data_IF_850285886831
#
_entry.id   IF_850285886831
#
_cell.length_a   1.000
_cell.length_b   1.000
_cell.length_c   1.000
_cell.angle_alpha   90.00
_cell.angle_beta   90.00
_cell.angle_gamma   90.00
#
_symmetry.space_group_name_H-M   'P 1'
#
loop_
_entity.id
_entity.type
_entity.pdbx_description
1 polymer ?
#
# COMPACT_ATOMS: atom_id res chain seq x y z
N UNK A 1 27.55 23.86 69.61
CA UNK A 1 27.54 22.32 69.19
C UNK A 1 27.13 22.19 67.78
N UNK A 2 27.24 21.74 66.75
CA UNK A 2 26.50 22.44 65.38
C UNK A 2 25.61 20.44 65.04
N UNK A 3 24.52 20.53 65.48
CA UNK A 3 23.43 19.36 65.51
C UNK A 3 23.29 19.23 64.04
N UNK A 4 24.39 18.19 63.56
CA UNK A 4 23.93 17.22 62.02
C UNK A 4 23.00 16.34 62.32
N UNK A 5 21.72 16.60 62.23
CA UNK A 5 20.71 16.03 61.84
C UNK A 5 21.12 14.20 60.55
N UNK A 6 20.91 13.41 61.58
CA UNK A 6 21.26 12.17 60.44
C UNK A 6 20.19 11.41 60.82
N UNK A 7 18.92 11.70 59.38
CA UNK A 7 17.73 11.27 58.40
C UNK A 7 18.76 9.45 58.84
N UNK A 8 17.99 8.32 59.58
CA UNK A 8 17.85 7.25 60.01
C UNK A 8 16.82 6.67 59.17
N UNK A 9 17.05 5.59 58.80
CA UNK A 9 16.79 4.34 57.98
C UNK A 9 15.19 4.25 58.85
N UNK A 10 13.92 3.87 58.62
CA UNK A 10 12.66 4.37 58.98
C UNK A 10 12.22 2.65 58.11
N UNK A 11 11.58 2.19 59.18
CA UNK A 11 10.92 0.41 59.29
C UNK A 11 9.56 0.63 59.06
N UNK A 12 8.90 0.49 58.54
CA UNK A 12 7.13 0.54 57.96
C UNK A 12 6.95 -0.28 58.05
N UNK A 13 5.90 -0.93 59.01
CA UNK A 13 5.15 -2.73 58.72
C UNK A 13 3.68 -1.94 57.88
N UNK A 14 3.27 -2.43 57.11
CA UNK A 14 2.15 -2.64 56.21
C UNK A 14 1.92 -4.00 56.66
N UNK A 15 0.32 -4.07 56.90
CA UNK A 15 -0.41 -5.38 56.43
C UNK A 15 -0.66 -5.49 54.77
N UNK A 16 -0.31 -6.61 54.36
CA UNK A 16 -0.22 -6.83 52.58
C UNK A 16 -2.35 -7.13 52.40
N UNK A 17 -2.96 -5.74 51.71
CA UNK A 17 -3.99 -5.81 51.44
C UNK A 17 -4.77 -7.97 50.87
N UNK A 18 -3.53 -8.33 50.12
CA UNK A 18 -3.76 -9.49 49.19
C UNK A 18 -3.60 -11.06 50.16
N UNK A 19 -2.64 -10.67 51.19
CA UNK A 19 -2.16 -11.94 51.74
C UNK A 19 -2.03 -11.64 53.70
N UNK A 20 -2.95 -10.65 53.68
CA UNK A 20 -3.41 -10.35 55.13
C UNK A 20 -2.10 -10.38 56.19
N UNK A 21 -1.16 -10.79 55.60
CA UNK A 21 0.52 -10.63 56.07
C UNK A 21 1.38 -9.47 56.70
N UNK A 22 1.94 -9.52 57.61
CA UNK A 22 2.41 -8.20 58.08
C UNK A 22 3.82 -7.88 57.70
N UNK A 23 3.98 -7.47 56.38
CA UNK A 23 5.15 -7.03 55.75
C UNK A 23 5.91 -5.94 56.03
N UNK A 24 7.34 -6.43 56.48
CA UNK A 24 8.18 -4.96 56.86
C UNK A 24 8.96 -4.47 55.63
N UNK A 25 8.83 -3.21 55.55
CA UNK A 25 9.59 -2.80 54.03
C UNK A 25 10.22 -1.80 55.01
N UNK A 26 11.83 -1.72 54.74
CA UNK A 26 12.73 -0.67 54.97
C UNK A 26 12.73 0.48 53.97
N UNK A 27 12.50 1.86 54.44
CA UNK A 27 12.08 2.62 53.43
C UNK A 27 13.11 4.01 53.70
N UNK A 28 13.92 4.33 52.50
CA UNK A 28 14.68 5.63 52.49
C UNK A 28 13.50 7.15 53.29
N UNK A 29 13.98 7.63 53.84
CA UNK A 29 13.22 8.77 54.69
C UNK A 29 11.82 9.39 53.78
N UNK A 30 12.85 10.17 52.42
CA UNK A 30 12.07 10.40 51.95
C UNK A 30 10.80 9.62 50.90
N UNK A 31 10.53 7.97 50.86
CA UNK A 31 9.81 7.41 50.18
C UNK A 31 8.88 7.37 51.66
N UNK A 32 8.80 7.51 53.07
CA UNK A 32 8.09 7.42 54.26
C UNK A 32 7.13 8.61 54.08
N UNK A 33 7.72 9.84 53.89
CA UNK A 33 7.73 10.95 53.81
C UNK A 33 6.14 10.84 52.87
N UNK A 34 6.10 10.52 51.65
CA UNK A 34 5.19 10.25 50.37
C UNK A 34 4.02 8.79 50.83
N UNK A 35 4.39 7.48 51.43
CA UNK A 35 4.08 6.41 51.98
C UNK A 35 3.16 7.20 52.90
N UNK A 36 3.57 7.32 54.08
CA UNK A 36 2.84 7.73 54.90
C UNK A 36 1.55 8.59 55.09
N UNK A 37 1.65 9.66 54.16
CA UNK A 37 0.10 10.50 53.98
C UNK A 37 -0.63 9.35 52.82
N UNK A 38 -0.73 8.58 52.23
CA UNK A 38 -0.78 7.63 51.30
C UNK A 38 -1.83 6.50 51.92
N UNK A 39 -0.34 5.88 53.03
CA UNK A 39 -1.23 5.02 53.96
C UNK A 39 -2.55 5.32 54.70
N UNK A 40 -2.39 6.61 55.53
CA UNK A 40 -3.13 7.11 55.96
C UNK A 40 -4.92 7.66 55.61
N UNK A 41 -4.64 7.36 54.15
CA UNK A 41 -5.22 8.28 52.95
C UNK A 41 -5.84 9.40 53.57
N UNK A 42 -5.04 10.33 53.47
CA UNK A 42 -4.70 11.87 53.25
C UNK A 42 -3.97 12.37 52.60
N UNK A 43 -3.96 13.56 52.07
CA UNK A 43 -2.61 14.27 51.52
C UNK A 43 -1.30 15.01 52.35
N UNK A 44 -0.46 14.54 51.91
CA UNK A 44 0.65 15.54 52.68
C UNK A 44 0.18 16.67 53.07
N UNK A 45 -0.46 17.67 51.99
CA UNK A 45 -0.79 19.28 52.97
C UNK A 45 -2.26 18.97 54.15
N UNK A 46 -2.87 17.76 53.91
CA UNK A 46 -3.79 18.16 54.92
C UNK A 46 -2.63 17.75 56.37
N UNK A 47 -1.76 16.75 55.84
CA UNK A 47 -1.15 15.72 57.17
C UNK A 47 -0.63 17.18 57.90
N UNK A 48 0.30 18.06 57.24
CA UNK A 48 0.98 19.36 57.37
C UNK A 48 0.21 20.42 57.66
N UNK A 49 -0.80 21.36 57.17
CA UNK A 49 -1.35 22.35 57.72
C UNK A 49 -2.92 22.52 58.37
N UNK A 50 -3.41 20.77 58.44
CA UNK A 50 -4.56 20.47 59.25
C UNK A 50 -4.59 19.57 60.37
N UNK A 51 -3.98 18.10 60.53
CA UNK A 51 -3.47 17.45 61.56
C UNK A 51 -2.43 17.67 62.42
N UNK A 52 -0.98 18.18 61.88
CA UNK A 52 0.13 18.57 62.55
C UNK A 52 0.43 19.79 61.93
N UNK A 53 -0.42 20.68 62.24
CA UNK A 53 -0.06 22.11 62.11
C UNK A 53 0.51 22.75 62.86
N UNK A 54 1.50 23.69 62.96
CA UNK A 54 2.61 23.88 63.99
C UNK A 54 1.86 25.04 64.43
N UNK A 55 2.20 25.37 66.08
CA UNK A 55 1.30 26.11 67.27
C UNK A 55 1.58 27.43 66.76
N UNK A 56 2.84 27.95 65.78
CA UNK A 56 2.65 29.46 65.69
C UNK A 56 1.71 29.71 64.41
N UNK A 57 1.26 28.90 63.60
CA UNK A 57 0.57 28.64 62.40
C UNK A 57 -0.93 27.78 62.44
N UNK A 58 -0.70 27.79 63.68
CA UNK A 58 -2.47 27.40 64.09
C UNK A 58 -3.45 28.22 63.17
N UNK A 59 -3.31 29.88 63.37
CA UNK A 59 -4.25 30.99 62.75
C UNK A 59 -4.16 31.02 61.38
N UNK A 60 -3.24 30.44 60.47
CA UNK A 60 -3.19 30.27 59.33
C UNK A 60 -4.15 30.60 58.32
N UNK A 61 -5.33 29.79 58.63
CA UNK A 61 -6.94 30.56 58.77
C UNK A 61 -7.04 32.03 58.40
N UNK A 62 -6.60 32.58 59.06
CA UNK A 62 -7.24 34.27 59.46
C UNK A 62 -5.64 34.98 58.71
N UNK A 63 -4.67 34.49 58.36
CA UNK A 63 -3.43 34.88 57.28
C UNK A 63 -4.28 35.94 55.99
N UNK A 64 -3.31 36.83 55.51
CA UNK A 64 -2.69 37.29 54.56
C UNK A 64 -3.58 36.69 53.32
N UNK A 65 -4.32 37.06 52.10
CA UNK A 65 -4.62 36.04 51.09
C UNK A 65 -3.92 34.66 50.43
N UNK A 66 -2.95 35.53 49.74
CA UNK A 66 -1.52 35.01 49.53
C UNK A 66 -1.32 33.81 50.28
N UNK A 67 -0.91 34.12 51.07
CA UNK A 67 -0.61 32.64 52.34
C UNK A 67 -1.75 31.37 52.47
N UNK A 68 -3.05 32.29 52.46
CA UNK A 68 -4.43 31.49 52.45
C UNK A 68 -5.13 30.67 51.51
N UNK A 69 -4.39 31.50 50.07
CA UNK A 69 -4.89 30.98 48.92
C UNK A 69 -3.74 30.05 48.75
N UNK A 70 -2.25 30.19 48.57
CA UNK A 70 -1.46 29.06 49.01
C UNK A 70 -1.72 27.88 49.39
N UNK A 71 -2.13 27.57 50.70
CA UNK A 71 -2.75 26.29 51.93
C UNK A 71 -3.84 25.84 51.26
N UNK A 72 -4.53 26.48 50.62
CA UNK A 72 -6.19 26.19 49.80
C UNK A 72 -5.60 25.18 48.51
N UNK A 73 -4.86 25.94 47.85
CA UNK A 73 -4.13 25.26 46.46
C UNK A 73 -3.66 24.35 46.57
N UNK A 74 -3.01 23.93 47.69
CA UNK A 74 -1.89 22.64 47.88
C UNK A 74 -2.96 21.82 48.84
N UNK A 75 -4.17 22.06 49.86
CA UNK A 75 -5.15 20.90 50.07
C UNK A 75 -6.05 20.38 49.25
N UNK A 76 -6.27 21.19 47.86
CA UNK A 76 -7.19 21.04 46.73
C UNK A 76 -6.53 20.39 45.38
N UNK A 77 -5.01 20.25 45.57
CA UNK A 77 -4.10 20.37 44.44
C UNK A 77 -4.87 20.69 43.28
N UNK A 78 -5.54 22.12 43.70
CA UNK A 78 -6.22 22.79 41.79
C UNK A 78 -5.38 22.74 40.89
N UNK A 79 -4.15 22.76 41.05
CA UNK A 79 -2.82 23.04 39.91
C UNK A 79 -2.60 21.94 39.53
N UNK A 80 -2.61 20.58 39.85
CA UNK A 80 -2.24 19.39 38.82
C UNK A 80 -4.11 19.06 38.29
N UNK A 81 -4.68 19.65 38.92
CA UNK A 81 -5.92 19.18 38.02
C UNK A 81 -6.22 20.09 37.07
N UNK A 82 -5.95 21.53 37.31
CA UNK A 82 -5.49 22.36 35.66
C UNK A 82 -4.89 22.25 34.57
N UNK A 83 -3.53 21.30 35.19
CA UNK A 83 -2.74 20.95 34.57
C UNK A 83 -2.93 20.36 33.65
N UNK A 84 -3.67 18.74 34.29
CA UNK A 84 -4.34 17.56 33.68
C UNK A 84 -5.48 17.99 32.67
N UNK A 85 -6.10 18.99 32.97
CA UNK A 85 -6.94 19.41 32.12
C UNK A 85 -6.74 19.88 30.67
N UNK A 86 -5.68 21.39 30.93
CA UNK A 86 -4.76 21.83 29.84
C UNK A 86 -4.07 20.74 28.91
N UNK A 87 -3.48 19.33 29.62
CA UNK A 87 -2.90 18.05 28.90
C UNK A 87 -4.14 17.51 27.89
N UNK A 88 -5.01 17.15 28.51
CA UNK A 88 -6.32 16.89 28.04
C UNK A 88 -6.36 17.52 26.74
N UNK A 89 -7.20 18.50 26.97
CA UNK A 89 -7.36 19.86 25.52
C UNK A 89 -6.37 19.83 24.54
N UNK A 90 -4.97 20.00 25.11
CA UNK A 90 -4.09 19.68 23.44
C UNK A 90 -3.74 18.59 23.23
N UNK A 91 -4.08 17.13 23.28
CA UNK A 91 -4.08 15.73 23.14
C UNK A 91 -5.49 16.12 22.36
N UNK A 92 -6.31 16.25 22.59
CA UNK A 92 -7.71 16.49 21.96
C UNK A 92 -7.35 16.96 20.56
N UNK A 93 -7.01 18.12 20.44
CA UNK A 93 -6.73 19.21 19.30
C UNK A 93 -5.46 18.45 18.59
N UNK A 94 -4.44 18.02 19.18
CA UNK A 94 -3.61 16.88 18.34
C UNK A 94 -4.11 15.54 17.71
N UNK A 95 -5.21 15.06 18.62
CA UNK A 95 -6.11 14.02 17.67
C UNK A 95 -6.93 14.22 16.75
N UNK A 96 -7.64 15.68 16.52
CA UNK A 96 -8.20 16.20 16.08
C UNK A 96 -7.76 16.64 14.40
N UNK A 97 -6.52 17.07 14.70
CA UNK A 97 -5.52 17.01 13.94
C UNK A 97 -5.18 15.91 12.92
N UNK A 98 -4.54 14.96 13.33
CA UNK A 98 -4.43 14.01 12.78
C UNK A 98 -5.44 13.05 12.22
N UNK A 99 -6.64 13.63 12.90
CA UNK A 99 -8.10 12.54 12.11
C UNK A 99 -8.31 13.36 10.52
N UNK A 100 -8.09 14.51 10.59
CA UNK A 100 -8.18 15.45 9.74
C UNK A 100 -7.05 15.55 8.58
N UNK A 101 -6.08 14.92 8.77
CA UNK A 101 -4.70 14.47 7.90
C UNK A 101 -4.68 13.03 7.32
N UNK A 102 -5.37 12.47 7.82
CA UNK A 102 -5.96 11.17 7.80
C UNK A 102 -7.06 11.14 6.70
N UNK A 103 -8.09 11.76 6.97
CA UNK A 103 -9.07 12.06 5.96
C UNK A 103 -8.71 12.79 4.79
N UNK A 104 -8.01 13.43 4.67
CA UNK A 104 -7.30 14.26 3.52
C UNK A 104 -5.95 13.08 2.43
N UNK A 105 -5.57 12.13 3.51
CA UNK A 105 -4.77 11.23 2.59
C UNK A 105 -5.89 10.20 1.93
N UNK A 106 -6.91 9.67 3.10
CA UNK A 106 -8.00 8.58 2.41
C UNK A 106 -8.38 9.50 1.43
N UNK A 107 -9.05 10.67 1.00
CA UNK A 107 -9.72 11.19 0.10
C UNK A 107 -8.26 11.39 -1.28
N UNK A 108 -7.63 11.28 -1.19
CA UNK A 108 -5.96 11.40 -2.03
C UNK A 108 -6.35 9.84 -2.83
N UNK A 109 -5.77 8.90 -1.45
CA UNK A 109 -5.40 7.65 -2.12
C UNK A 109 -6.68 6.83 -2.99
N UNK A 110 -8.34 7.51 -2.48
CA UNK A 110 -9.38 7.10 -2.76
C UNK A 110 -9.50 7.43 -4.63
N UNK A 111 -9.06 8.98 -4.69
CA UNK A 111 -8.41 9.21 -6.12
C UNK A 111 -7.77 8.58 -7.29
N UNK A 112 -6.71 8.21 -6.19
CA UNK A 112 -5.58 7.15 -6.86
C UNK A 112 -5.92 5.94 -7.10
N UNK A 113 -7.22 5.05 -6.55
CA UNK A 113 -7.39 4.25 -6.70
C UNK A 113 -8.32 4.11 -7.84
N UNK A 114 -9.10 5.12 -8.01
CA UNK A 114 -10.00 5.03 -9.14
C UNK A 114 -9.44 5.81 -10.06
N UNK A 115 -8.49 6.45 -10.04
CA UNK A 115 -7.71 6.01 -11.32
C UNK A 115 -6.62 5.06 -11.80
N UNK A 116 -6.66 4.32 -11.17
CA UNK A 116 -5.84 3.06 -11.26
C UNK A 116 -6.79 2.12 -11.86
N UNK A 117 -8.01 2.31 -11.45
CA UNK A 117 -8.95 1.22 -11.53
C UNK A 117 -9.05 1.53 -13.13
N UNK A 118 -9.42 2.63 -13.41
CA UNK A 118 -9.74 3.59 -14.61
C UNK A 118 -8.89 2.73 -15.95
N UNK A 119 -7.33 3.24 -15.38
CA UNK A 119 -6.09 2.73 -16.04
C UNK A 119 -6.20 1.17 -16.38
N UNK A 120 -6.63 0.41 -15.89
CA UNK A 120 -6.63 -1.00 -15.78
C UNK A 120 -7.93 -1.45 -16.83
N UNK A 121 -8.79 -0.74 -16.71
CA UNK A 121 -9.44 -1.09 -17.38
C UNK A 121 -9.09 -0.78 -18.81
N UNK A 122 -8.95 0.79 -19.14
CA UNK A 122 -8.22 0.51 -20.64
C UNK A 122 -7.11 -0.21 -21.03
N UNK A 123 -6.40 -0.86 -20.09
CA UNK A 123 -5.20 -2.08 -20.19
C UNK A 123 -6.09 -3.13 -21.20
N UNK A 124 -7.51 -3.41 -20.14
CA UNK A 124 -7.75 -4.81 -20.45
C UNK A 124 -8.73 -3.95 -22.19
N UNK A 125 -8.81 -2.73 -22.17
CA UNK A 125 -9.72 -2.90 -23.37
C UNK A 125 -8.59 -3.20 -24.18
N UNK A 126 -7.54 -2.92 -24.28
CA UNK A 126 -6.38 -2.53 -24.96
C UNK A 126 -5.71 -3.71 -25.73
N UNK A 127 -5.78 -4.86 -24.28
CA UNK A 127 -5.53 -6.03 -24.50
C UNK A 127 -6.57 -7.08 -25.59
N UNK A 128 -7.59 -6.73 -24.94
CA UNK A 128 -9.15 -7.30 -25.93
C UNK A 128 -8.76 -6.82 -27.49
N UNK A 129 -8.40 -5.91 -28.24
CA UNK A 129 -8.00 -5.43 -28.92
C UNK A 129 -7.23 -6.02 -29.50
N UNK A 130 -5.86 -5.73 -29.35
CA UNK A 130 -4.41 -6.66 -29.65
C UNK A 130 -4.77 -8.05 -29.66
N UNK A 131 -5.68 -8.61 -28.97
CA UNK A 131 -6.14 -10.29 -29.67
C UNK A 131 -6.83 -10.31 -31.02
N UNK A 132 -7.53 -9.18 -30.93
CA UNK A 132 -8.43 -8.92 -32.16
C UNK A 132 -7.87 -9.03 -33.11
N UNK A 133 -6.77 -7.98 -33.56
CA UNK A 133 -5.97 -7.63 -34.50
C UNK A 133 -5.12 -9.11 -34.83
N UNK A 134 -4.19 -9.82 -33.58
CA UNK A 134 -3.84 -10.78 -33.88
C UNK A 134 -4.40 -12.10 -34.55
N UNK A 135 -5.71 -11.68 -33.83
CA UNK A 135 -6.44 -12.80 -34.83
C UNK A 135 -6.42 -12.82 -35.93
N UNK A 136 -7.03 -11.40 -36.50
CA UNK A 136 -6.68 -11.16 -37.98
C UNK A 136 -5.68 -11.22 -38.44
N UNK A 137 -4.68 -10.76 -38.30
CA UNK A 137 -3.39 -11.33 -38.73
C UNK A 137 -3.10 -12.51 -38.95
N UNK A 138 -3.37 -13.69 -38.04
CA UNK A 138 -3.05 -15.13 -38.09
C UNK A 138 -4.26 -15.30 -39.69
N UNK A 139 -5.33 -14.67 -39.81
CA UNK A 139 -6.38 -14.88 -40.49
C UNK A 139 -5.99 -14.57 -41.82
N UNK A 140 -5.18 -13.55 -41.94
CA UNK A 140 -5.12 -12.67 -43.55
C UNK A 140 -3.47 -13.81 -43.93
N UNK A 141 -2.61 -14.20 -42.92
CA UNK A 141 -1.49 -15.39 -43.15
C UNK A 141 -2.46 -16.80 -43.30
N UNK A 142 -3.18 -17.13 -43.02
CA UNK A 142 -4.02 -18.57 -43.44
C UNK A 142 -4.22 -17.95 -44.95
N UNK A 143 -4.91 -17.21 -45.45
CA UNK A 143 -5.32 -16.81 -46.23
C UNK A 143 -3.88 -16.75 -47.31
N UNK A 144 -3.12 -15.90 -46.80
CA UNK A 144 -1.95 -15.72 -47.98
C UNK A 144 -1.17 -16.93 -48.18
N UNK A 145 -1.51 -18.32 -47.33
CA UNK A 145 -1.07 -19.52 -47.89
C UNK A 145 -1.82 -20.04 -48.54
N UNK A 146 -3.09 -19.93 -48.55
CA UNK A 146 -3.53 -20.46 -49.61
C UNK A 146 -3.69 -19.56 -50.59
N UNK A 147 -3.59 -18.60 -50.74
CA UNK A 147 -3.32 -18.43 -52.20
C UNK A 147 -1.78 -18.51 -52.59
N UNK A 148 -0.93 -18.86 -52.02
CA UNK A 148 0.35 -19.34 -52.01
C UNK A 148 0.34 -20.66 -53.16
N UNK A 149 0.01 -21.63 -52.42
CA UNK A 149 -0.55 -22.94 -52.77
C UNK A 149 -1.40 -22.96 -54.06
N UNK A 150 -2.48 -22.05 -54.50
CA UNK A 150 -2.84 -21.63 -55.57
C UNK A 150 -1.91 -21.05 -56.32
N UNK A 151 -1.47 -20.49 -56.56
CA UNK A 151 -0.24 -19.73 -57.54
C UNK A 151 0.67 -21.18 -57.50
N UNK A 152 1.38 -21.37 -57.01
CA UNK A 152 2.04 -23.17 -56.88
C UNK A 152 1.17 -24.03 -58.21
N UNK A 153 0.23 -24.16 -57.57
CA UNK A 153 -0.72 -25.10 -58.80
C UNK A 153 -0.91 -24.23 -60.20
N UNK A 154 -0.91 -23.26 -59.96
CA UNK A 154 -1.03 -21.93 -61.50
C UNK A 154 -0.05 -22.57 -61.94
N UNK A 155 1.35 -22.15 -61.43
CA UNK A 155 2.56 -22.30 -62.23
C UNK A 155 2.68 -23.43 -62.50
N UNK A 156 2.32 -25.08 -62.18
CA UNK A 156 2.82 -26.37 -62.34
C UNK A 156 1.79 -26.14 -63.93
N UNK A 157 0.33 -25.73 -63.63
CA UNK A 157 -0.19 -25.62 -64.76
C UNK A 157 0.16 -24.70 -66.23
N UNK A 158 1.06 -23.94 -66.35
CA UNK A 158 1.28 -22.92 -67.24
C UNK A 158 2.82 -23.84 -67.58
N UNK A 159 3.44 -24.37 -66.59
CA UNK A 159 4.44 -25.48 -67.14
C UNK A 159 3.89 -26.33 -68.00
N UNK A 160 2.93 -27.06 -67.48
CA UNK A 160 2.47 -28.01 -68.57
C UNK A 160 1.60 -27.43 -69.92
N UNK A 161 0.97 -26.27 -69.80
CA UNK A 161 0.35 -25.71 -71.06
C UNK A 161 1.78 -25.23 -72.06
N UNK A 162 2.93 -24.81 -71.29
CA UNK A 162 3.76 -24.53 -72.15
C UNK A 162 4.62 -26.24 -72.92
N UNK A 163 5.04 -26.69 -72.22
CA UNK A 163 5.11 -28.49 -72.52
C UNK A 163 4.56 -28.67 -73.91
N UNK A 164 2.86 -28.56 -73.58
CA UNK A 164 1.55 -28.73 -74.88
C UNK A 164 2.18 -28.20 -75.78
N UNK A 165 2.44 -27.13 -75.76
CA UNK A 165 3.03 -25.82 -76.78
C UNK A 165 3.99 -26.01 -77.38
N UNK A 166 4.97 -26.38 -77.30
CA UNK A 166 5.98 -26.90 -77.69
C UNK A 166 6.11 -27.93 -78.64
N UNK A 167 5.25 -29.03 -77.81
CA UNK A 167 4.80 -30.74 -78.40
C UNK A 167 4.23 -30.69 -79.84
N UNK A 168 2.66 -29.05 -79.84
CA UNK A 168 2.07 -29.04 -80.96
C UNK A 168 3.24 -28.60 -81.94
N UNK A 169 4.23 -27.49 -81.60
CA UNK A 169 5.05 -26.61 -82.69
C UNK A 169 5.61 -27.67 -83.11
N UNK A 170 6.21 -28.58 -82.85
CA UNK A 170 6.82 -29.71 -82.95
C UNK A 170 6.23 -30.41 -83.90
N UNK A 171 4.73 -30.97 -83.67
CA UNK A 171 4.34 -31.75 -84.51
C UNK A 171 3.69 -31.10 -85.63
N UNK A 172 3.48 -29.71 -85.92
CA UNK A 172 3.19 -28.83 -86.92
C UNK A 172 4.36 -29.03 -88.06
N UNK A 173 5.51 -28.62 -87.24
CA UNK A 173 6.57 -29.00 -87.82
C UNK A 173 7.10 -30.10 -88.84
N UNK A 174 6.25 -31.17 -88.04
CA UNK A 174 6.95 -32.88 -88.70
C UNK A 174 5.59 -32.76 -89.96
N UNK A 175 4.19 -32.45 -89.69
CA UNK A 175 3.30 -32.21 -90.13
C UNK A 175 3.69 -31.01 -91.83
N UNK A 176 4.13 -30.35 -91.97
CA UNK A 176 5.11 -29.17 -92.84
C UNK A 176 6.40 -30.18 -93.47
N UNK A 177 6.89 -30.82 -92.50
CA UNK A 177 8.06 -31.66 -93.62
C UNK A 177 7.14 -33.01 -94.58
N UNK A 178 6.24 -33.62 -93.60
CA UNK A 178 5.61 -34.87 -94.40
C UNK A 178 4.52 -34.12 -95.93
N UNK A 179 4.22 -33.24 -95.87
CA UNK A 179 3.08 -32.27 -96.90
C UNK A 179 4.45 -31.76 -98.04
N UNK A 180 5.53 -31.07 -97.41
CA UNK A 180 6.26 -31.16 -98.58
C UNK A 180 7.21 -32.44 -99.11
N UNK A 181 7.52 -33.76 -98.37
CA UNK A 181 7.65 -34.46 -99.24
C UNK A 181 6.93 -35.25 -100.02
N UNK A 182 5.02 -34.77 -99.71
CA UNK A 182 4.09 -35.54 -100.42
C UNK A 182 4.21 -34.59 -101.88
N UNK A 183 4.24 -33.28 -101.36
CA UNK A 183 4.58 -32.63 -102.89
C UNK A 183 5.57 -32.75 -103.60
N UNK A 184 6.48 -33.23 -103.03
CA UNK A 184 7.68 -33.76 -103.77
C UNK A 184 7.68 -34.76 -104.63
N UNK A 185 6.79 -35.73 -103.67
CA UNK A 185 6.58 -37.13 -104.44
C UNK A 185 5.66 -37.39 -105.70
N UNK A 186 4.90 -35.74 -105.17
CA UNK A 186 3.77 -36.14 -106.31
C UNK A 186 4.17 -35.33 -107.74
N UNK A 187 5.60 -34.81 -107.84
CA UNK A 187 6.10 -33.77 -108.25
C UNK A 187 6.52 -34.82 -109.42
N UNK A 188 7.49 -35.75 -108.28
CA UNK A 188 7.87 -36.97 -109.08
C UNK A 188 7.24 -37.90 -109.98
N UNK A 189 5.96 -38.27 -109.29
CA UNK A 189 5.23 -39.15 -110.15
C UNK A 189 4.81 -38.39 -111.41
N UNK A 190 4.53 -37.23 -111.27
CA UNK A 190 4.03 -36.51 -112.71
C UNK A 190 5.29 -36.07 -113.49
N UNK A 191 6.62 -36.36 -113.49
CA UNK A 191 7.51 -36.12 -114.57
C UNK A 191 7.91 -37.54 -115.10
N UNK A 192 7.32 -38.97 -114.49
CA UNK A 192 7.67 -40.04 -115.41
C UNK A 192 6.57 -40.58 -116.11
N UNK A 193 5.67 -39.63 -116.99
CA UNK A 193 5.13 -39.99 -117.86
C UNK A 193 5.35 -39.28 -119.08
#
# INVERSE_FOLDING_TARGET
TTMSFKALDGILRTVDPNTGEKVSMSHKCSELDRQIPTLMGVSKPILEHVVFCHQEDSSWPLQEGAVLKKRFDDIFDSTRYAKALEAIRTTKKEYAGVVKDHHGSLQGLAAHKLAATGFRDEMDKIRDQLSQIQDEINHHSDEINKHDVIITQYNDIQGDVEEMRERVDIKASQIDREETRLVTHKSMLEEDW
#
